data_IF_298217807897
#
_entry.id   IF_298217807897
#
_cell.length_a   1.000
_cell.length_b   1.000
_cell.length_c   1.000
_cell.angle_alpha   90.00
_cell.angle_beta   90.00
_cell.angle_gamma   90.00
#
_symmetry.space_group_name_H-M   'P 1'
#
loop_
_entity.id
_entity.type
_entity.pdbx_description
1 polymer ?
#
# COMPACT_ATOMS: atom_id res chain seq x y z
N UNK A 1 -8.65 13.88 -4.17
CA UNK A 1 -8.66 13.71 -2.59
C UNK A 1 -8.03 14.76 -2.24
N UNK A 2 -8.47 15.62 -1.73
CA UNK A 2 -8.31 16.88 -1.50
C UNK A 2 -8.44 17.68 0.43
N UNK A 3 -9.54 17.22 0.44
CA UNK A 3 -9.86 17.34 2.09
C UNK A 3 -9.47 16.76 2.85
N UNK A 4 -9.14 17.46 3.96
CA UNK A 4 -8.68 16.86 5.37
C UNK A 4 -9.86 15.68 5.61
N UNK A 5 -9.13 14.42 6.19
CA UNK A 5 -9.96 13.43 6.71
C UNK A 5 -10.46 12.76 5.45
N UNK A 6 -10.46 12.70 4.01
CA UNK A 6 -10.57 11.88 2.88
C UNK A 6 -9.61 10.52 3.08
N UNK A 7 -10.27 9.37 2.52
CA UNK A 7 -9.73 8.20 2.46
C UNK A 7 -9.29 8.03 1.30
N UNK A 8 -7.51 7.39 1.56
CA UNK A 8 -6.94 6.94 0.49
C UNK A 8 -7.84 6.03 -0.02
N UNK A 9 -7.53 5.46 -0.91
CA UNK A 9 -7.99 3.99 -1.89
C UNK A 9 -7.04 3.64 -2.63
N UNK A 10 -7.09 2.49 -3.15
CA UNK A 10 -5.98 1.86 -4.22
C UNK A 10 -5.83 3.18 -5.45
N UNK A 11 -6.26 3.62 -5.44
CA UNK A 11 -6.33 4.32 -6.39
C UNK A 11 -5.18 5.68 -6.41
N UNK A 12 -5.39 6.06 -5.00
CA UNK A 12 -4.48 7.09 -4.83
C UNK A 12 -2.72 6.53 -4.02
N UNK A 13 -2.95 4.98 -3.71
CA UNK A 13 -1.62 4.35 -3.80
C UNK A 13 -1.16 3.98 -4.75
N UNK A 14 -1.65 3.94 -5.86
CA UNK A 14 -1.13 3.14 -7.33
C UNK A 14 -0.16 5.06 -7.57
N UNK A 15 -1.34 6.14 -7.72
CA UNK A 15 -1.13 7.21 -7.96
C UNK A 15 0.42 8.01 -7.65
N UNK A 16 0.47 7.13 -6.42
CA UNK A 16 1.51 7.71 -5.06
C UNK A 16 2.54 7.51 -5.51
N UNK A 17 2.89 5.88 -6.06
CA UNK A 17 3.66 4.38 -6.26
C UNK A 17 4.23 5.20 -7.57
N UNK A 18 3.45 5.73 -8.67
CA UNK A 18 3.87 6.08 -9.64
C UNK A 18 4.39 7.70 -9.55
N UNK A 19 4.26 8.44 -8.99
CA UNK A 19 4.63 9.91 -8.86
C UNK A 19 5.77 10.16 -8.14
N UNK A 20 5.84 9.14 -6.78
CA UNK A 20 7.15 9.21 -6.36
C UNK A 20 7.81 8.18 -7.05
N UNK A 21 7.89 7.56 -7.93
CA UNK A 21 8.65 6.23 -8.26
C UNK A 21 8.92 5.40 -7.51
N UNK A 22 8.53 4.74 -6.58
CA UNK A 22 8.63 4.48 -4.99
C UNK A 22 7.74 2.68 -5.10
N UNK A 23 8.15 1.85 -4.88
CA UNK A 23 7.12 0.41 -5.13
C UNK A 23 6.50 0.00 -3.62
N UNK A 24 5.44 -0.02 -3.33
CA UNK A 24 4.91 -0.34 -2.09
C UNK A 24 3.94 -1.29 -2.17
N UNK A 25 4.60 -2.37 -1.25
CA UNK A 25 3.77 -3.24 -0.75
C UNK A 25 2.94 -3.22 0.12
N UNK A 26 1.57 -3.49 -0.21
CA UNK A 26 0.65 -3.67 0.80
C UNK A 26 -0.10 -5.30 1.58
N UNK A 27 0.15 -5.11 2.89
CA UNK A 27 -0.38 -6.17 3.40
C UNK A 27 -1.35 -6.18 3.74
N UNK A 28 -2.45 -7.31 3.46
CA UNK A 28 -3.76 -6.92 4.14
C UNK A 28 -4.04 -8.04 5.17
N UNK A 29 -4.72 -8.01 6.31
CA UNK A 29 -5.43 -9.09 6.99
C UNK A 29 -6.84 -8.20 6.97
N UNK A 30 -7.93 -9.31 6.68
CA UNK A 30 -9.60 -9.41 6.35
C UNK A 30 -9.80 -10.96 7.52
N UNK A 31 -11.12 -10.98 7.99
CA UNK A 31 -11.34 -12.21 8.30
C UNK A 31 -11.43 -13.46 7.31
N UNK A 32 -11.76 -12.84 6.02
CA UNK A 32 -11.98 -13.72 4.79
C UNK A 32 -10.78 -14.29 4.04
N UNK A 33 -9.59 -13.21 4.70
CA UNK A 33 -8.29 -13.71 4.13
C UNK A 33 -7.60 -14.62 4.62
N UNK A 34 -7.32 -15.37 3.43
CA UNK A 34 -6.03 -16.12 3.90
C UNK A 34 -5.10 -15.42 4.10
N UNK A 35 -4.54 -16.64 4.84
CA UNK A 35 -2.84 -16.06 5.56
C UNK A 35 -2.06 -15.33 4.54
N UNK A 36 -2.46 -13.88 4.94
CA UNK A 36 -1.78 -12.24 4.43
C UNK A 36 -2.09 -12.28 2.95
N UNK A 37 -3.19 -11.53 2.04
CA UNK A 37 -3.55 -11.14 1.10
C UNK A 37 -2.38 -10.04 0.51
N UNK A 38 -1.67 -10.26 -0.48
CA UNK A 38 -0.10 -8.70 -0.87
C UNK A 38 -0.43 -8.51 -2.05
N UNK A 39 -0.76 -7.51 -1.89
CA UNK A 39 -0.90 -6.55 -3.44
C UNK A 39 0.21 -5.82 -3.15
N UNK A 40 0.87 -6.15 -4.30
CA UNK A 40 2.62 -5.24 -5.00
C UNK A 40 2.22 -4.03 -6.07
N UNK A 41 2.20 -2.85 -5.65
CA UNK A 41 1.91 -1.51 -6.13
C UNK A 41 3.52 -1.29 -7.01
N UNK A 42 3.56 -1.06 -8.01
CA UNK A 42 4.92 -1.10 -9.01
C UNK A 42 4.72 0.31 -9.02
N UNK A 43 5.88 1.33 -8.64
CA UNK A 43 5.82 2.67 -8.80
C UNK A 43 7.12 2.82 -10.31
N UNK A 44 8.06 1.99 -9.99
CA UNK A 44 8.91 1.90 -11.22
C UNK A 44 9.32 0.77 -12.37
N UNK A 45 9.24 1.20 -13.14
CA UNK A 45 9.56 -0.10 -14.40
C UNK A 45 10.47 -1.17 -14.09
N UNK A 46 11.62 -0.66 -12.79
CA UNK A 46 12.58 -1.46 -12.63
C UNK A 46 13.06 -1.21 -11.13
N UNK A 47 12.89 -2.20 -10.26
CA UNK A 47 13.51 -2.25 -8.84
C UNK A 47 14.32 -1.85 -8.11
N UNK A 48 14.25 -0.72 -7.57
CA UNK A 48 15.68 -0.08 -6.92
C UNK A 48 15.22 0.14 -5.61
N UNK A 49 15.82 -0.56 -4.36
CA UNK A 49 15.62 0.03 -3.21
C UNK A 49 14.52 -1.26 -2.47
N UNK A 50 14.03 -0.74 -1.62
CA UNK A 50 13.37 -1.32 -0.49
C UNK A 50 11.90 -0.92 -0.77
N UNK A 51 11.28 -1.60 -0.88
CA UNK A 51 9.29 -1.26 -1.14
C UNK A 51 9.08 -0.51 0.09
N UNK A 52 8.49 0.62 0.16
CA UNK A 52 7.23 1.03 1.25
C UNK A 52 6.33 0.00 2.09
N UNK A 53 6.58 -0.67 3.28
CA UNK A 53 5.63 -1.67 3.62
C UNK A 53 4.27 -0.94 4.26
N UNK A 54 2.97 -1.25 3.77
CA UNK A 54 2.11 -0.58 4.50
C UNK A 54 0.99 -1.78 4.62
N UNK A 55 0.30 -2.12 5.85
CA UNK A 55 -0.72 -2.65 6.19
C UNK A 55 -1.79 -2.17 5.80
N UNK A 56 -2.77 -3.32 5.46
CA UNK A 56 -4.43 -2.86 5.36
C UNK A 56 -5.14 -3.26 6.24
N UNK A 57 -5.72 -3.03 7.27
CA UNK A 57 -6.44 -3.68 8.32
C UNK A 57 -7.88 -3.76 7.68
N UNK A 58 -8.81 -4.82 6.88
CA UNK A 58 -9.54 -5.02 6.02
C UNK A 58 -9.56 -3.83 5.23
N UNK A 59 -11.03 -2.73 5.25
CA UNK A 59 -11.16 -1.66 4.20
C UNK A 59 -11.08 -0.53 5.11
N UNK A 60 -10.69 -0.30 6.40
CA UNK A 60 -10.31 0.37 7.02
C UNK A 60 -9.21 1.48 7.80
N UNK A 61 -8.41 1.14 7.34
CA UNK A 61 -7.34 1.46 7.91
C UNK A 61 -6.22 1.05 7.36
N UNK A 62 -5.13 2.02 6.79
CA UNK A 62 -3.35 1.69 6.45
C UNK A 62 -3.00 2.01 7.62
N UNK A 63 -1.64 1.50 7.88
CA UNK A 63 -0.59 1.78 8.95
C UNK A 63 1.13 1.09 7.81
N UNK A 64 1.89 2.22 8.69
CA UNK A 64 3.33 1.64 8.39
C UNK A 64 3.68 0.37 9.20
N UNK A 65 4.28 -0.69 8.13
CA UNK A 65 5.08 -1.46 8.96
C UNK A 65 6.41 -1.49 8.44
N UNK A 66 7.45 -2.24 9.25
CA UNK A 66 8.41 -2.08 9.23
C UNK A 66 9.01 -3.45 9.21
N UNK A 67 9.87 -3.90 8.53
CA UNK A 67 10.70 -4.95 8.01
C UNK A 67 11.25 -5.78 9.16
N UNK A 68 11.25 -6.37 9.92
CA UNK A 68 12.15 -7.97 10.91
C UNK A 68 13.43 -7.86 10.00
#
# INVERSE_FOLDING_TARGET
MARDGEWADHVVVVAMARMLQIDIMIVTSAPSSRPKDIVWVVGQTAFQGDPILLGHVWESHYMSLQPI
#
